data_IF_575992666088
#
_entry.id   IF_575992666088
#
_cell.length_a   1.000
_cell.length_b   1.000
_cell.length_c   1.000
_cell.angle_alpha   90.00
_cell.angle_beta   90.00
_cell.angle_gamma   90.00
#
_symmetry.space_group_name_H-M   'P 1'
#
loop_
_entity.id
_entity.type
_entity.pdbx_description
1 polymer ?
#
# COMPACT_ATOMS: atom_id res chain seq x y z
N UNK A 1 -3.16 -9.18 7.95
CA UNK A 1 -3.01 -10.34 7.50
C UNK A 1 -4.08 -10.82 6.25
N UNK A 2 -4.83 -9.78 5.57
CA UNK A 2 -5.74 -10.31 4.46
C UNK A 2 -5.13 -10.46 3.59
N UNK A 3 -4.26 -10.15 2.34
CA UNK A 3 -3.41 -10.52 1.97
C UNK A 3 -3.34 -11.54 1.66
N UNK A 4 -2.60 -12.40 2.82
CA UNK A 4 -1.93 -13.60 2.43
C UNK A 4 -3.05 -14.69 3.17
N UNK A 5 -4.42 -14.24 3.97
CA UNK A 5 -5.03 -14.88 3.68
C UNK A 5 -6.09 -15.25 2.44
N UNK A 6 -6.36 -14.13 1.82
CA UNK A 6 -6.59 -14.33 0.22
C UNK A 6 -5.95 -15.09 -0.94
N UNK A 7 -4.35 -14.78 -0.53
CA UNK A 7 -3.63 -15.92 -1.51
C UNK A 7 -3.87 -16.90 -1.36
N UNK A 8 -4.01 -17.72 0.25
CA UNK A 8 -3.91 -18.83 0.25
C UNK A 8 -5.00 -19.77 0.57
N UNK A 9 -6.19 -19.06 0.14
CA UNK A 9 -7.69 -19.43 -0.38
C UNK A 9 -8.00 -19.57 -1.03
N UNK A 10 -7.50 -18.80 -2.35
CA UNK A 10 -8.33 -18.33 -3.50
C UNK A 10 -6.87 -18.30 -4.67
N UNK A 11 -5.78 -17.79 -4.28
CA UNK A 11 -4.20 -17.53 -4.98
C UNK A 11 -4.42 -16.83 -5.03
N UNK A 12 -3.04 -16.62 -5.98
CA UNK A 12 -2.60 -14.66 -6.03
C UNK A 12 -3.19 -14.00 -7.02
N UNK A 13 -3.95 -14.73 -8.13
CA UNK A 13 -4.64 -14.35 -9.31
C UNK A 13 -6.36 -13.40 -8.74
N UNK A 14 -6.30 -13.78 -7.77
CA UNK A 14 -7.75 -13.49 -7.36
C UNK A 14 -7.65 -11.99 -6.11
N UNK A 15 -6.14 -12.60 -5.55
CA UNK A 15 -5.95 -11.78 -4.10
C UNK A 15 -4.66 -10.77 -4.66
N UNK A 16 -4.61 -10.58 -5.96
CA UNK A 16 -3.59 -9.47 -6.79
C UNK A 16 -4.08 -7.91 -6.51
N UNK A 17 -4.82 -7.10 -6.36
CA UNK A 17 -5.43 -6.02 -5.53
C UNK A 17 -4.94 -5.45 -4.16
N UNK A 18 -5.42 -7.20 -3.12
CA UNK A 18 -4.55 -6.53 -1.80
C UNK A 18 -3.24 -6.96 -1.77
N UNK A 19 -2.52 -7.62 -2.80
CA UNK A 19 -1.00 -7.65 -3.15
C UNK A 19 -0.31 -6.25 -3.38
N UNK A 20 -1.07 -5.60 -4.68
CA UNK A 20 -1.07 -4.48 -4.93
C UNK A 20 -0.61 -3.39 -3.72
N UNK A 21 -2.21 -3.30 -3.22
CA UNK A 21 -2.37 -2.70 -1.76
C UNK A 21 -1.36 -2.43 -1.14
N UNK A 22 -1.19 -3.86 -0.56
CA UNK A 22 -0.05 -3.75 0.79
C UNK A 22 1.61 -3.25 0.27
N UNK A 23 1.70 -3.59 -0.82
CA UNK A 23 3.22 -3.10 -1.68
C UNK A 23 3.12 -1.94 -1.59
N UNK A 24 2.21 -1.02 -1.58
CA UNK A 24 2.22 0.28 -1.44
C UNK A 24 2.31 1.03 -0.06
N UNK A 25 1.26 0.61 0.90
CA UNK A 25 0.95 1.02 2.36
C UNK A 25 2.07 0.29 3.04
N UNK A 26 2.25 -0.50 3.31
CA UNK A 26 3.72 -1.26 3.92
C UNK A 26 4.62 -0.73 4.06
N UNK A 27 5.82 -0.25 2.84
CA UNK A 27 6.97 0.00 3.10
C UNK A 27 6.66 2.18 2.89
N UNK A 28 5.48 2.64 2.74
CA UNK A 28 5.07 3.91 3.30
C UNK A 28 4.85 3.85 4.74
N UNK A 29 4.23 3.67 5.28
CA UNK A 29 3.66 3.87 6.45
C UNK A 29 5.22 2.70 7.83
N UNK A 30 5.91 1.97 7.31
CA UNK A 30 7.40 2.02 7.66
C UNK A 30 8.64 2.75 7.90
N UNK A 31 8.45 3.71 6.56
CA UNK A 31 9.57 4.65 6.33
C UNK A 31 8.93 5.62 7.17
N UNK A 32 7.79 5.65 7.17
CA UNK A 32 7.38 7.18 8.47
C UNK A 32 7.26 7.15 9.76
N UNK A 33 7.54 5.44 10.48
CA UNK A 33 7.44 5.09 11.18
C UNK A 33 9.41 4.82 12.19
N UNK A 34 9.55 4.67 10.70
CA UNK A 34 11.26 4.72 10.80
C UNK A 34 11.96 6.25 11.31
N UNK A 35 11.38 7.13 10.42
CA UNK A 35 11.37 8.69 10.16
C UNK A 35 10.94 9.43 12.01
N UNK A 36 9.62 9.18 12.50
CA UNK A 36 9.75 9.01 13.74
C UNK A 36 10.71 8.75 14.51
N UNK A 37 11.07 7.88 14.43
CA UNK A 37 11.96 6.79 15.70
C UNK A 37 13.26 7.66 15.42
N UNK A 38 13.94 7.88 14.25
CA UNK A 38 15.08 9.18 14.14
C UNK A 38 15.48 10.30 14.72
N UNK A 39 13.95 11.35 14.01
CA UNK A 39 13.11 12.50 15.10
C UNK A 39 13.30 12.16 16.89
N UNK A 40 13.02 11.28 17.38
CA UNK A 40 13.07 10.61 18.52
C UNK A 40 14.23 10.33 19.07
N UNK A 41 15.54 9.65 18.68
CA UNK A 41 16.62 9.59 18.86
C UNK A 41 17.46 10.68 18.65
N UNK A 42 17.57 11.46 17.82
CA UNK A 42 18.08 12.56 18.03
C UNK A 42 19.01 12.47 17.19
N UNK A 43 20.80 13.01 17.10
CA UNK A 43 21.98 12.34 16.38
C UNK A 43 22.00 11.37 16.42
N UNK A 44 21.83 9.95 17.61
CA UNK A 44 21.68 8.58 17.31
C UNK A 44 20.54 8.00 16.51
N UNK A 45 19.68 8.66 16.34
CA UNK A 45 18.52 7.97 14.90
C UNK A 45 19.54 7.92 13.52
N UNK A 46 20.16 8.54 13.44
CA UNK A 46 20.99 8.83 12.10
C UNK A 46 22.65 8.45 12.21
N UNK A 47 22.97 7.87 13.35
CA UNK A 47 24.41 6.98 13.49
C UNK A 47 23.89 5.65 13.65
N UNK A 48 25.02 4.98 13.08
CA UNK A 48 25.55 3.89 13.27
C UNK A 48 25.60 2.82 14.51
N UNK A 49 24.79 3.76 15.71
CA UNK A 49 24.44 2.80 16.71
C UNK A 49 23.20 2.37 17.53
N UNK A 50 22.35 2.51 15.92
CA UNK A 50 21.32 2.27 15.90
C UNK A 50 20.48 1.96 14.50
N UNK A 51 19.90 0.47 14.29
CA UNK A 51 19.66 0.48 12.79
C UNK A 51 18.76 1.04 12.15
N UNK A 52 17.93 2.07 13.04
CA UNK A 52 16.90 3.11 12.60
C UNK A 52 17.44 3.74 11.34
N UNK A 53 18.53 4.29 10.56
CA UNK A 53 18.55 4.95 9.57
C UNK A 53 18.74 4.05 8.16
N UNK A 54 18.78 2.43 8.52
CA UNK A 54 18.63 1.75 7.58
C UNK A 54 17.14 1.19 7.32
N UNK A 55 16.24 0.80 8.53
CA UNK A 55 15.68 0.15 8.02
C UNK A 55 14.89 1.90 7.23
N UNK A 56 15.09 3.24 7.68
CA UNK A 56 14.24 4.22 6.38
C UNK A 56 15.07 4.17 5.42
N UNK A 57 16.30 3.85 4.90
CA UNK A 57 16.52 3.56 3.13
C UNK A 57 15.80 2.58 2.69
N UNK A 58 16.06 1.17 3.80
CA UNK A 58 15.46 0.19 2.96
C UNK A 58 13.97 0.38 3.11
N UNK A 59 13.03 1.18 3.76
CA UNK A 59 11.30 1.08 3.07
C UNK A 59 12.03 2.29 2.05
N UNK A 60 12.26 3.09 1.55
CA UNK A 60 12.82 3.99 0.95
C UNK A 60 13.17 3.10 -0.20
N UNK A 61 14.02 2.27 -0.08
CA UNK A 61 14.23 1.15 -1.58
C UNK A 61 13.05 0.35 -1.62
N UNK A 62 12.23 -0.55 -1.15
CA UNK A 62 11.18 -1.05 -1.15
C UNK A 62 10.35 -0.59 -1.97
N UNK A 63 9.95 0.74 -1.93
CA UNK A 63 9.12 1.77 -2.34
C UNK A 63 9.14 1.78 -4.24
N UNK A 64 10.35 1.24 -4.89
CA UNK A 64 11.32 1.59 -5.79
C UNK A 64 11.49 -0.26 -6.31
N UNK A 65 11.90 -0.84 -5.39
CA UNK A 65 11.93 -2.74 -5.65
C UNK A 65 10.34 -2.80 -6.06
N UNK A 66 10.35 -4.47 -7.20
CA UNK A 66 9.44 -5.05 -7.61
C UNK A 66 8.35 -4.53 -8.01
N UNK A 67 8.41 -2.72 -8.58
CA UNK A 67 7.53 -2.04 -9.13
C UNK A 67 7.41 -0.74 -7.89
N UNK A 68 7.45 0.10 -8.52
CA UNK A 68 6.95 1.69 -7.74
C UNK A 68 6.11 1.97 -7.42
N UNK A 69 5.52 2.68 -6.37
CA UNK A 69 4.16 2.64 -5.98
C UNK A 69 3.83 3.25 -6.89
N UNK A 70 3.48 3.93 -7.78
CA UNK A 70 2.85 4.75 -8.63
C UNK A 70 2.53 3.69 -9.59
N UNK A 71 3.06 2.50 -9.75
CA UNK A 71 2.64 1.59 -11.15
C UNK A 71 1.81 0.62 -10.37
N UNK A 72 1.93 0.84 -8.61
CA UNK A 72 0.86 -0.35 -8.30
C UNK A 72 -0.47 0.48 -8.19
N UNK A 73 -0.55 1.25 -7.86
CA UNK A 73 -1.58 2.47 -7.41
C UNK A 73 -2.03 2.70 -9.18
N UNK A 74 -1.34 2.83 -10.03
CA UNK A 74 -2.28 3.28 -11.34
C UNK A 74 -2.58 1.57 -11.61
N UNK A 75 -2.08 0.77 -11.95
CA UNK A 75 -2.79 -0.74 -11.56
C UNK A 75 -3.93 -0.96 -11.15
N UNK A 76 -3.74 -0.97 -9.91
CA UNK A 76 -4.93 -1.04 -8.54
C UNK A 76 -5.96 -0.13 -9.41
N UNK A 77 -5.66 1.30 -9.62
CA UNK A 77 -7.22 2.36 -10.41
C UNK A 77 -7.58 1.28 -11.17
N UNK A 78 -6.83 1.33 -12.13
CA UNK A 78 -7.57 0.65 -13.56
C UNK A 78 -8.48 -0.39 -13.62
N UNK A 79 -7.86 -1.40 -12.46
CA UNK A 79 -8.94 -2.48 -12.06
C UNK A 79 -10.02 -2.29 -11.23
N UNK A 80 -10.00 -1.38 -10.23
CA UNK A 80 -10.90 -1.17 -9.59
C UNK A 80 -12.63 -0.22 -10.53
N UNK A 81 -12.11 0.41 -11.26
CA UNK A 81 -12.16 1.13 -12.50
C UNK A 81 -13.52 0.57 -13.04
N UNK A 82 -12.62 -0.39 -13.41
CA UNK A 82 -13.42 -1.44 -14.35
C UNK A 82 -14.49 -2.32 -13.99
N UNK A 83 -14.39 -3.02 -12.35
CA UNK A 83 -14.89 -3.39 -11.34
C UNK A 83 -16.54 -2.45 -11.27
N UNK A 84 -16.02 -1.15 -10.96
CA UNK A 84 -17.43 -0.09 -10.86
C UNK A 84 -17.76 0.00 -11.82
N UNK A 85 -17.20 0.17 -12.80
CA UNK A 85 -18.35 0.32 -14.47
C UNK A 85 -18.88 -0.65 -15.01
N UNK A 86 -18.52 -2.20 -14.41
CA UNK A 86 -19.18 -3.03 -14.56
C UNK A 86 -20.63 -3.44 -13.70
N UNK A 87 -20.71 -2.79 -12.47
CA UNK A 87 -21.34 -2.84 -11.33
C UNK A 87 -23.04 -2.76 -11.85
N UNK A 88 -23.96 -3.27 -12.03
CA UNK A 88 -25.29 -3.01 -12.05
C UNK A 88 -25.22 -1.18 -11.81
N UNK A 89 -26.14 -0.52 -12.36
CA UNK A 89 -26.67 0.70 -11.72
C UNK A 89 -27.38 0.79 -10.65
N UNK A 90 -27.38 0.72 -9.23
CA UNK A 90 -28.06 0.76 -8.05
C UNK A 90 -28.81 1.78 -8.74
N UNK A 91 -30.02 1.60 -8.68
CA UNK A 91 -31.51 2.03 -8.55
C UNK A 91 -31.47 3.45 -8.34
N UNK A 92 -30.66 4.66 -8.83
CA UNK A 92 -30.82 6.06 -8.55
C UNK A 92 -32.05 6.35 -9.05
N UNK A 93 -33.49 6.06 -8.09
CA UNK A 93 -34.59 6.39 -8.81
C UNK A 93 -34.62 7.73 -8.92
N UNK A 94 -34.75 8.52 -9.54
CA UNK A 94 -34.69 9.90 -10.15
C UNK A 94 -35.71 10.94 -9.39
N UNK A 95 -35.82 10.81 -7.43
CA UNK A 95 -36.64 11.74 -7.13
C UNK A 95 -36.17 11.93 -5.35
N UNK A 96 -35.19 11.31 -5.39
CA UNK A 96 -34.16 11.89 -4.00
C UNK A 96 -33.93 13.13 -3.68
N UNK A 97 -34.15 13.86 -4.58
CA UNK A 97 -33.85 15.18 -4.57
C UNK A 97 -34.80 16.34 -4.70
N UNK A 98 -36.02 16.38 -4.07
CA UNK A 98 -36.67 17.49 -3.65
C UNK A 98 -37.00 17.76 -2.26
#
# INVERSE_FOLDING_TARGET
LKAADMMDRHGNKVAKDLIAAIKVVAPQMAQTVADRAIQAHGGMGVSDDTEIAYFFALNRFLRLADGPDEVHMAQLGKQKIREYAALPAKGISPGAVV
#
